data_IF_381892183257
#
_entry.id   IF_381892183257
#
_cell.length_a   1.000
_cell.length_b   1.000
_cell.length_c   1.000
_cell.angle_alpha   90.00
_cell.angle_beta   90.00
_cell.angle_gamma   90.00
#
_symmetry.space_group_name_H-M   'P 1'
#
loop_
_entity.id
_entity.type
_entity.pdbx_description
1 polymer ?
#
# COMPACT_ATOMS: atom_id res chain seq x y z
N UNK A 1 2.53 -7.72 9.13
CA UNK A 1 3.09 -6.32 8.24
C UNK A 1 5.25 -6.49 8.53
N UNK A 2 5.79 -6.34 7.39
CA UNK A 2 7.35 -6.25 7.51
C UNK A 2 7.47 -5.08 6.70
N UNK A 3 7.93 -3.84 7.64
CA UNK A 3 7.93 -2.26 7.14
C UNK A 3 9.13 -2.07 6.28
N UNK A 4 9.04 -1.49 5.09
CA UNK A 4 11.30 -1.01 4.87
C UNK A 4 10.52 0.54 4.67
N UNK A 5 10.36 1.43 5.07
CA UNK A 5 10.36 2.48 5.14
C UNK A 5 11.24 3.37 4.28
N UNK A 6 12.63 2.77 4.52
CA UNK A 6 13.42 3.43 4.40
C UNK A 6 14.00 3.48 2.72
N UNK A 7 13.46 2.67 1.87
CA UNK A 7 13.52 2.57 0.36
C UNK A 7 12.78 2.87 -0.42
N UNK A 8 12.73 3.55 -0.95
CA UNK A 8 11.85 3.97 -2.38
C UNK A 8 11.51 2.68 -3.41
N UNK A 9 10.63 2.67 -3.85
CA UNK A 9 10.54 1.59 -5.04
C UNK A 9 9.55 1.81 -6.24
N UNK A 10 10.34 1.87 -7.27
CA UNK A 10 10.32 2.36 -8.83
C UNK A 10 9.58 0.94 -8.85
N UNK A 11 8.28 1.46 -9.87
CA UNK A 11 7.88 0.71 -10.47
C UNK A 11 8.53 -0.11 -11.77
N UNK A 12 8.67 -1.23 -11.98
CA UNK A 12 9.47 -2.20 -12.46
C UNK A 12 9.11 -2.54 -14.15
N UNK A 13 7.80 -2.43 -14.49
CA UNK A 13 7.05 -2.14 -15.64
C UNK A 13 7.04 -1.31 -16.24
N UNK A 14 6.91 -0.21 -16.10
CA UNK A 14 7.16 1.14 -16.60
C UNK A 14 7.41 2.42 -16.52
N UNK A 15 8.00 2.28 -15.45
CA UNK A 15 8.31 3.32 -14.68
C UNK A 15 7.52 4.41 -14.14
N UNK A 16 6.26 4.18 -14.06
CA UNK A 16 5.47 4.75 -14.08
C UNK A 16 4.78 6.22 -12.63
N UNK A 17 5.63 5.31 -11.86
CA UNK A 17 5.56 5.46 -10.25
C UNK A 17 6.95 5.54 -9.43
N UNK A 18 7.34 6.27 -8.57
CA UNK A 18 8.31 6.03 -7.13
C UNK A 18 7.56 6.06 -6.22
N UNK A 19 7.47 5.24 -5.08
CA UNK A 19 6.85 4.99 -3.63
C UNK A 19 7.70 5.58 -2.55
N UNK A 20 7.70 6.00 -1.77
CA UNK A 20 8.42 5.49 -0.43
C UNK A 20 7.85 4.34 0.48
N UNK A 21 8.99 2.96 0.77
CA UNK A 21 8.31 2.15 1.38
C UNK A 21 7.19 1.39 0.76
N UNK A 22 7.64 1.40 -0.28
CA UNK A 22 6.67 0.25 -1.69
C UNK A 22 6.71 -0.94 -1.24
N UNK A 23 7.62 -1.38 -0.84
CA UNK A 23 8.45 -2.36 -0.61
C UNK A 23 7.58 -3.44 0.40
N UNK A 24 7.30 -2.72 1.24
CA UNK A 24 6.54 -3.35 2.48
C UNK A 24 5.79 -4.49 2.28
N UNK A 25 5.77 -5.47 3.08
CA UNK A 25 4.57 -6.37 3.07
C UNK A 25 3.77 -7.23 3.89
N UNK A 26 2.25 -6.86 3.25
CA UNK A 26 1.39 -7.52 4.48
C UNK A 26 0.55 -8.78 3.37
N UNK A 27 0.13 -9.29 4.74
CA UNK A 27 -0.72 -10.71 4.44
C UNK A 27 -1.94 -10.64 5.09
N UNK A 28 -3.01 -11.68 5.05
CA UNK A 28 -4.08 -11.92 6.22
C UNK A 28 -4.26 -13.26 6.05
N UNK A 29 -2.85 -13.78 6.21
CA UNK A 29 -2.64 -15.36 6.11
C UNK A 29 -2.98 -16.64 4.99
N UNK A 30 -3.73 -15.90 3.84
CA UNK A 30 -4.06 -16.44 2.70
C UNK A 30 -3.17 -15.92 1.71
N UNK A 31 -3.35 -14.57 1.24
CA UNK A 31 -2.50 -13.90 0.14
C UNK A 31 -1.80 -12.76 0.87
N UNK A 32 -0.44 -12.42 0.17
CA UNK A 32 0.28 -11.50 0.52
C UNK A 32 0.65 -10.47 -0.38
N UNK A 33 0.75 -9.45 -0.67
CA UNK A 33 0.93 -8.13 -0.91
C UNK A 33 1.75 -7.25 -0.85
N UNK A 34 2.48 -6.25 -1.74
CA UNK A 34 3.10 -5.21 -1.12
C UNK A 34 2.51 -4.16 -1.40
N UNK A 35 3.15 -3.25 -0.60
CA UNK A 35 2.52 -1.83 -0.51
C UNK A 35 2.08 -0.90 -1.71
N UNK A 36 3.20 -1.68 -2.85
CA UNK A 36 2.84 -0.73 -4.11
C UNK A 36 2.28 -1.20 -4.88
N UNK A 37 1.45 -3.03 -4.52
CA UNK A 37 0.45 -2.90 -5.53
C UNK A 37 -1.10 -2.60 -5.65
N UNK A 38 -0.72 -1.56 -5.29
CA UNK A 38 -1.93 -0.81 -5.85
C UNK A 38 -2.29 0.32 -6.86
N UNK A 39 -0.43 0.35 -7.01
CA UNK A 39 -0.20 1.42 -7.48
C UNK A 39 -0.32 0.80 -9.40
N UNK A 40 0.42 -0.45 -9.36
CA UNK A 40 0.22 -0.97 -10.56
C UNK A 40 -1.16 -1.29 -10.87
N UNK A 41 -2.10 -1.53 -10.36
CA UNK A 41 -3.67 -1.80 -10.54
C UNK A 41 -4.30 -0.26 -10.90
N UNK A 42 -3.28 1.02 -10.95
CA UNK A 42 -3.77 2.33 -10.97
C UNK A 42 -3.47 2.60 -12.29
N UNK A 43 -2.14 2.03 -12.65
CA UNK A 43 -1.25 2.14 -14.18
C UNK A 43 -1.18 1.52 -15.08
N UNK A 44 -1.83 0.22 -14.92
CA UNK A 44 -1.71 -0.56 -15.99
C UNK A 44 -3.01 -1.55 -15.79
N UNK A 45 -3.64 -1.81 -16.78
CA UNK A 45 -5.09 -2.85 -16.92
C UNK A 45 -4.63 -4.27 -16.55
N UNK A 46 -4.73 -4.66 -15.21
CA UNK A 46 -3.90 -5.89 -14.64
C UNK A 46 -5.26 -6.42 -13.74
N UNK A 47 -5.67 -7.53 -13.71
CA UNK A 47 -7.32 -8.29 -13.38
C UNK A 47 -6.50 -8.98 -12.27
N UNK A 48 -7.18 -8.62 -10.93
CA UNK A 48 -7.01 -9.07 -9.83
C UNK A 48 -8.13 -10.62 -9.94
N UNK A 49 -7.55 -11.54 -9.88
CA UNK A 49 -8.79 -13.22 -9.31
C UNK A 49 -9.47 -13.07 -8.71
N UNK A 50 -10.92 -13.36 -9.47
CA UNK A 50 -12.36 -13.27 -8.99
C UNK A 50 -12.68 -13.71 -7.37
N UNK A 51 -11.89 -14.71 -7.17
CA UNK A 51 -11.72 -15.52 -5.38
C UNK A 51 -10.79 -14.84 -4.85
N UNK A 52 -9.73 -13.61 -5.12
CA UNK A 52 -9.36 -12.87 -4.09
C UNK A 52 -9.95 -11.83 -3.88
N UNK A 53 -10.60 -11.37 -4.84
CA UNK A 53 -11.76 -10.23 -4.69
C UNK A 53 -12.89 -10.70 -3.54
N UNK A 54 -13.55 -11.30 -4.07
CA UNK A 54 -14.48 -12.38 -3.03
C UNK A 54 -13.99 -12.93 -1.55
N UNK A 55 -12.45 -13.11 -1.05
CA UNK A 55 -11.82 -13.59 -0.03
C UNK A 55 -11.72 -11.49 0.55
N UNK A 56 -11.57 -10.82 0.38
CA UNK A 56 -11.03 -9.24 0.56
C UNK A 56 -12.14 -8.69 0.84
N UNK A 57 -13.27 -9.15 0.26
CA UNK A 57 -14.62 -8.94 0.91
C UNK A 57 -15.50 -9.40 1.69
N UNK A 58 -15.03 -10.77 2.02
CA UNK A 58 -15.79 -11.37 2.87
C UNK A 58 -14.90 -10.87 4.53
N UNK A 59 -13.65 -10.20 3.93
CA UNK A 59 -12.65 -9.53 5.50
C UNK A 59 -13.36 -8.56 5.71
N UNK A 60 -14.89 -7.98 5.71
CA UNK A 60 -15.11 -6.58 5.95
C UNK A 60 -14.45 -5.38 5.98
N UNK A 61 -13.39 -5.57 5.67
CA UNK A 61 -12.57 -4.41 5.37
C UNK A 61 -13.53 -2.99 4.76
N UNK A 62 -13.13 -2.31 6.13
CA UNK A 62 -13.42 -0.99 6.08
C UNK A 62 -12.40 0.20 6.22
N UNK A 63 -11.77 0.73 5.11
CA UNK A 63 -11.07 1.62 5.32
C UNK A 63 -11.28 2.97 5.84
N UNK A 64 -10.96 3.23 7.04
CA UNK A 64 -11.19 4.41 7.08
C UNK A 64 -10.73 5.76 6.47
N UNK A 65 -12.05 6.75 6.46
CA UNK A 65 -11.77 7.38 5.40
C UNK A 65 -11.12 8.87 6.01
N UNK A 66 -10.04 9.04 5.85
CA UNK A 66 -9.48 10.37 6.21
C UNK A 66 -9.41 11.28 5.25
N UNK A 67 -9.91 12.90 5.61
CA UNK A 67 -9.31 13.76 5.08
C UNK A 67 -8.00 14.34 4.50
N UNK A 68 -7.37 15.41 3.42
CA UNK A 68 -6.47 15.59 3.03
C UNK A 68 -5.37 16.16 4.13
N UNK A 69 -6.23 16.76 5.81
CA UNK A 69 -5.70 17.25 6.61
C UNK A 69 -5.43 16.28 7.58
N UNK A 70 -5.51 15.22 7.41
CA UNK A 70 -5.77 13.82 8.57
C UNK A 70 -4.43 13.46 7.79
N UNK A 71 -4.67 12.66 6.92
CA UNK A 71 -3.42 12.86 6.22
C UNK A 71 -2.18 13.02 6.16
N UNK A 72 -2.20 14.69 6.48
CA UNK A 72 -1.14 15.25 6.52
C UNK A 72 -0.38 15.12 7.86
N UNK A 73 -1.57 15.11 9.00
CA UNK A 73 -1.29 15.44 10.29
C UNK A 73 -0.47 13.53 10.85
N UNK A 74 -1.11 12.38 9.56
CA UNK A 74 -0.50 11.28 10.58
C UNK A 74 0.85 10.64 9.63
N UNK A 75 0.95 11.78 8.04
CA UNK A 75 2.71 11.66 7.94
C UNK A 75 3.19 12.32 8.55
N UNK A 76 3.08 13.53 9.31
CA UNK A 76 3.82 14.61 10.22
C UNK A 76 4.34 13.61 11.30
N UNK A 77 2.95 12.82 11.99
CA UNK A 77 3.88 12.43 13.24
C UNK A 77 4.48 11.09 13.01
N UNK A 78 4.49 10.41 12.01
CA UNK A 78 5.02 9.24 11.68
C UNK A 78 6.48 9.94 11.41
N UNK A 79 6.92 10.88 10.77
CA UNK A 79 7.89 11.48 10.55
C UNK A 79 8.41 12.22 11.75
N UNK A 80 7.94 12.28 12.69
CA UNK A 80 8.80 12.92 13.49
C UNK A 80 9.09 11.81 15.07
N UNK A 81 8.70 10.29 14.40
CA UNK A 81 8.80 9.25 15.03
C UNK A 81 10.34 8.93 15.23
N UNK A 82 10.80 9.62 13.80
CA UNK A 82 12.11 9.44 13.02
C UNK A 82 13.27 10.25 13.57
N UNK A 83 13.01 11.74 14.05
CA UNK A 83 14.26 12.62 14.11
C UNK A 83 14.35 12.22 15.59
N UNK A 84 15.62 12.21 15.77
CA UNK A 84 16.45 12.32 16.75
C UNK A 84 17.28 13.78 17.36
#
# INVERSE_FOLDING_TARGET
MILAWMGYTEDLIGGKFSIPGGSATMSDGKYFWRYEAGMYLRHYPIRVPDEAIAHFRSRHWDPPEFTSAEIAELERVLTSMFEY
#
